data_IF_242466657955
#
_entry.id   IF_242466657955
#
_cell.length_a   1.000
_cell.length_b   1.000
_cell.length_c   1.000
_cell.angle_alpha   90.00
_cell.angle_beta   90.00
_cell.angle_gamma   90.00
#
_symmetry.space_group_name_H-M   'P 1'
#
loop_
_entity.id
_entity.type
_entity.pdbx_description
1 polymer ?
#
# COMPACT_ATOMS: atom_id res chain seq x y z
N UNK A 1 21.40 -2.74 2.64
CA UNK A 1 20.44 -2.52 3.43
C UNK A 1 19.17 -1.96 2.87
N UNK A 2 17.98 -2.47 2.76
CA UNK A 2 17.37 -1.51 1.79
C UNK A 2 16.43 -0.60 2.40
N UNK A 3 16.11 0.43 1.86
CA UNK A 3 15.28 1.83 2.61
C UNK A 3 13.76 1.31 2.59
N UNK A 4 12.74 1.35 2.92
CA UNK A 4 11.24 1.61 2.23
C UNK A 4 10.90 2.20 1.31
N UNK A 5 11.23 2.33 0.17
CA UNK A 5 11.05 3.44 -0.76
C UNK A 5 10.59 2.38 -2.24
N UNK A 6 9.96 3.12 -3.14
CA UNK A 6 9.55 3.05 -4.35
C UNK A 6 10.93 2.09 -5.42
N UNK A 7 12.01 2.73 -4.86
CA UNK A 7 13.11 2.50 -5.83
C UNK A 7 13.71 1.25 -5.60
N UNK A 8 14.07 1.18 -3.97
CA UNK A 8 14.67 0.04 -3.61
C UNK A 8 13.85 -1.48 -3.46
N UNK A 9 12.53 -1.06 -3.69
CA UNK A 9 11.60 -1.88 -3.68
C UNK A 9 12.03 -2.85 -5.28
N UNK A 10 11.99 -2.02 -6.21
CA UNK A 10 12.13 -2.40 -7.40
C UNK A 10 13.20 -2.86 -7.59
N UNK A 11 14.39 -2.38 -6.65
CA UNK A 11 15.64 -3.51 -6.88
C UNK A 11 15.48 -4.64 -6.08
N UNK A 12 15.09 -4.86 -4.73
CA UNK A 12 15.03 -5.96 -4.20
C UNK A 12 14.30 -6.75 -5.17
N UNK A 13 12.81 -6.26 -6.08
CA UNK A 13 12.33 -7.41 -7.32
C UNK A 13 13.19 -8.09 -7.83
N UNK A 14 14.02 -6.86 -8.86
CA UNK A 14 15.14 -7.43 -9.53
C UNK A 14 16.01 -8.41 -8.77
N UNK A 15 17.31 -7.85 -7.80
CA UNK A 15 17.71 -9.35 -7.09
C UNK A 15 17.32 -10.20 -6.45
N UNK A 16 15.52 -10.25 -5.95
CA UNK A 16 15.63 -11.59 -5.94
C UNK A 16 15.06 -12.08 -7.17
N UNK A 17 14.20 -11.77 -8.17
CA UNK A 17 14.26 -12.29 -9.39
C UNK A 17 14.35 -11.40 -10.88
N UNK A 18 15.65 -11.79 -11.47
CA UNK A 18 16.14 -10.98 -12.23
C UNK A 18 15.13 -10.78 -13.89
N UNK A 19 14.19 -11.34 -13.64
CA UNK A 19 13.39 -11.50 -15.07
C UNK A 19 12.36 -9.98 -14.70
N UNK A 20 12.37 -9.53 -13.19
CA UNK A 20 11.62 -8.59 -12.54
C UNK A 20 12.32 -7.06 -13.33
N UNK A 21 11.68 -6.36 -14.31
CA UNK A 21 12.44 -5.20 -14.60
C UNK A 21 11.43 -4.19 -15.12
N UNK A 22 11.85 -3.16 -15.28
CA UNK A 22 10.98 -2.05 -15.81
C UNK A 22 11.76 -1.33 -17.42
N UNK A 23 10.57 -1.58 -18.34
CA UNK A 23 11.12 -1.25 -19.47
C UNK A 23 10.34 0.09 -20.25
N UNK A 24 10.63 0.95 -19.93
CA UNK A 24 9.79 2.54 -20.24
C UNK A 24 8.56 2.22 -19.38
N UNK A 25 7.47 2.07 -19.80
CA UNK A 25 6.37 2.05 -19.07
C UNK A 25 5.56 1.00 -18.64
N UNK A 26 6.62 -0.29 -19.08
CA UNK A 26 5.72 -1.76 -18.32
C UNK A 26 7.27 -2.07 -17.40
N UNK A 27 6.07 -2.45 -16.05
CA UNK A 27 6.66 -3.83 -15.27
C UNK A 27 6.82 -5.01 -15.76
N UNK A 28 7.74 -5.68 -15.69
CA UNK A 28 7.58 -7.30 -16.01
C UNK A 28 8.04 -7.76 -14.74
N UNK A 29 6.65 -8.75 -14.50
CA UNK A 29 6.63 -9.79 -13.56
C UNK A 29 6.89 -10.97 -13.76
N UNK A 30 8.69 -11.48 -14.50
CA UNK A 30 8.91 -12.75 -14.97
C UNK A 30 8.06 -12.07 -16.67
N UNK A 31 7.13 -12.87 -17.15
CA UNK A 31 6.65 -12.47 -18.77
C UNK A 31 5.35 -12.21 -18.53
N UNK A 32 4.76 -11.39 -17.41
CA UNK A 32 3.67 -10.58 -17.52
C UNK A 32 3.97 -9.17 -17.64
N UNK A 33 3.34 -8.58 -18.54
CA UNK A 33 3.54 -7.05 -18.56
C UNK A 33 2.64 -6.41 -17.74
N UNK A 34 3.09 -5.59 -17.00
CA UNK A 34 2.13 -4.71 -15.87
C UNK A 34 2.38 -3.03 -16.25
N UNK A 35 1.10 -2.35 -16.07
CA UNK A 35 1.45 -0.51 -16.43
C UNK A 35 2.62 -0.10 -15.29
N UNK A 36 3.44 0.43 -15.35
CA UNK A 36 4.38 0.42 -13.98
C UNK A 36 3.66 2.07 -13.58
N UNK A 37 2.48 2.06 -13.79
CA UNK A 37 1.55 2.90 -13.06
C UNK A 37 0.65 2.21 -11.84
N UNK A 38 0.53 1.00 -12.49
CA UNK A 38 -0.28 0.10 -11.71
C UNK A 38 0.33 -0.35 -10.05
N UNK A 39 1.85 -0.65 -11.04
CA UNK A 39 2.95 -1.15 -9.92
C UNK A 39 3.21 -0.10 -8.87
N UNK A 40 3.24 0.94 -9.50
CA UNK A 40 3.92 2.24 -8.55
C UNK A 40 2.79 2.63 -7.54
N UNK A 41 1.60 2.42 -7.77
CA UNK A 41 0.19 2.78 -6.74
C UNK A 41 -0.34 1.64 -5.96
N UNK A 42 0.14 0.65 -6.58
CA UNK A 42 0.45 -0.95 -5.46
C UNK A 42 1.24 -0.51 -4.42
N UNK A 43 2.18 -0.26 -4.87
CA UNK A 43 3.53 0.74 -3.86
C UNK A 43 2.85 1.71 -3.06
N UNK A 44 2.60 2.62 -3.29
CA UNK A 44 2.30 3.67 -3.03
C UNK A 44 1.09 3.77 -1.89
N UNK A 45 -0.39 2.63 -2.27
CA UNK A 45 -0.70 2.71 -1.20
C UNK A 45 -0.94 0.58 -0.46
N UNK A 46 0.25 0.44 -0.38
CA UNK A 46 0.89 -0.57 0.10
C UNK A 46 -0.09 -0.45 1.56
N UNK A 47 0.03 0.30 2.21
CA UNK A 47 -0.42 0.50 4.02
C UNK A 47 -2.05 -0.37 4.02
N UNK A 48 -2.49 0.21 2.87
CA UNK A 48 -4.36 0.12 2.87
C UNK A 48 -4.44 -1.37 2.14
N UNK A 49 -3.26 -2.01 1.02
CA UNK A 49 -3.12 -3.35 0.69
C UNK A 49 -3.07 -3.86 2.06
N UNK A 50 -2.00 -4.19 3.07
CA UNK A 50 -1.06 -4.33 4.03
C UNK A 50 -2.81 -4.56 5.33
N UNK A 51 -3.50 -3.36 5.14
CA UNK A 51 -4.37 -3.40 6.55
C UNK A 51 -5.52 -4.65 5.93
N UNK A 52 -5.82 -4.35 4.36
CA UNK A 52 -6.57 -5.67 3.91
C UNK A 52 -6.21 -6.90 4.15
N UNK A 53 -5.00 -7.23 4.08
CA UNK A 53 -4.32 -8.54 4.35
C UNK A 53 -4.20 -9.16 5.82
N UNK A 54 -4.46 -8.04 6.75
CA UNK A 54 -4.35 -8.28 8.28
C UNK A 54 -5.93 -8.89 8.30
N UNK A 55 -6.73 -7.82 7.82
CA UNK A 55 -8.46 -8.14 7.74
C UNK A 55 -8.71 -9.32 7.72
N UNK A 56 -8.25 -9.70 6.00
CA UNK A 56 -8.45 -11.14 5.65
C UNK A 56 -7.53 -12.54 6.63
N UNK A 57 -6.48 -11.99 6.97
CA UNK A 57 -5.97 -13.20 7.97
C UNK A 57 -6.55 -13.33 9.17
N UNK A 58 -7.11 -12.45 10.12
CA UNK A 58 -7.94 -12.19 11.12
C UNK A 58 -9.65 -12.62 10.86
N UNK A 59 -9.87 -12.50 9.59
CA UNK A 59 -10.82 -13.04 9.27
C UNK A 59 -10.92 -14.44 9.26
N UNK A 60 -10.01 -15.12 8.61
CA UNK A 60 -9.90 -16.57 8.41
C UNK A 60 -9.44 -17.19 9.53
N UNK A 61 -8.92 -16.58 10.64
CA UNK A 61 -8.71 -17.49 12.02
C UNK A 61 -9.63 -17.33 12.91
N UNK A 62 -10.62 -16.08 12.83
CA UNK A 62 -11.85 -16.29 13.50
C UNK A 62 -12.74 -17.36 12.69
N UNK A 63 -13.41 -17.22 11.52
CA UNK A 63 -14.06 -18.20 10.77
C UNK A 63 -13.90 -19.36 11.05
N UNK A 64 -12.01 -19.96 11.59
CA UNK A 64 -11.92 -21.33 11.73
C UNK A 64 -12.57 -21.57 13.01
N UNK A 65 -12.16 -20.86 13.99
CA UNK A 65 -12.06 -21.04 15.53
C UNK A 65 -13.94 -21.06 15.93
N UNK A 66 -14.72 -20.16 15.29
CA UNK A 66 -16.15 -19.65 14.88
C UNK A 66 -16.59 -19.86 14.02
N UNK A 67 -16.64 -20.59 13.54
CA UNK A 67 -17.36 -21.07 12.06
C UNK A 67 -18.67 -20.82 12.01
N UNK A 68 -19.35 -21.57 12.94
CA UNK A 68 -20.93 -21.31 13.31
C UNK A 68 -21.47 -20.06 13.50
N UNK A 69 -20.60 -19.49 14.34
CA UNK A 69 -21.13 -17.58 14.81
C UNK A 69 -20.83 -16.52 13.96
N UNK A 70 -19.91 -17.41 12.62
CA UNK A 70 -19.50 -15.74 11.61
C UNK A 70 -19.81 -16.59 10.28
N UNK A 71 -20.14 -17.62 9.97
CA UNK A 71 -20.23 -18.03 8.77
C UNK A 71 -21.89 -18.99 8.58
N UNK A 72 -21.98 -19.61 9.34
CA UNK A 72 -23.03 -20.25 10.12
C UNK A 72 -23.06 -21.77 9.68
N UNK A 73 -23.76 -22.30 8.90
CA UNK A 73 -23.79 -24.32 8.50
C UNK A 73 -23.71 -24.55 7.38
N UNK A 74 -24.09 -23.88 6.38
CA UNK A 74 -24.19 -23.97 4.94
C UNK A 74 -23.05 -24.07 4.17
N UNK A 75 -21.68 -23.54 4.88
CA UNK A 75 -20.41 -23.61 3.91
C UNK A 75 -19.30 -24.61 5.02
N UNK A 76 -17.88 -24.66 3.85
CA UNK A 76 -16.95 -25.27 5.10
C UNK A 76 -16.38 -24.04 5.47
N UNK A 77 -15.50 -24.24 5.96
CA UNK A 77 -14.17 -23.25 6.20
C UNK A 77 -13.12 -23.19 4.77
N UNK A 78 -13.18 -24.36 4.25
CA UNK A 78 -12.09 -24.72 2.69
C UNK A 78 -12.98 -23.51 2.11
N UNK A 79 -14.20 -22.94 1.90
CA UNK A 79 -15.11 -22.51 0.98
C UNK A 79 -14.78 -20.90 1.09
N UNK A 80 -13.80 -20.70 2.23
CA UNK A 80 -13.89 -19.52 2.53
C UNK A 80 -12.72 -18.58 1.78
N UNK A 81 -12.46 -17.28 1.20
CA UNK A 81 -13.74 -16.48 1.35
C UNK A 81 -15.13 -16.87 0.25
N UNK A 82 -15.76 -16.79 0.56
CA UNK A 82 -17.26 -16.89 -0.37
C UNK A 82 -18.56 -15.09 -0.15
N UNK A 83 -18.72 -14.96 -1.57
CA UNK A 83 -19.94 -13.95 -2.12
C UNK A 83 -20.95 -14.42 -1.19
N UNK A 84 -21.33 -15.77 -0.65
CA UNK A 84 -22.27 -16.42 -0.31
C UNK A 84 -22.46 -16.17 1.48
N UNK A 85 -21.37 -15.63 1.71
CA UNK A 85 -21.78 -14.84 2.98
C UNK A 85 -22.56 -13.45 2.99
N UNK A 86 -22.36 -12.62 1.76
CA UNK A 86 -23.18 -11.27 1.67
C UNK A 86 -24.48 -11.15 2.32
N UNK A 87 -25.61 -11.85 2.40
CA UNK A 87 -26.69 -12.11 2.79
C UNK A 87 -26.59 -11.37 4.32
N UNK A 88 -25.55 -12.16 4.97
CA UNK A 88 -25.67 -11.99 6.83
C UNK A 88 -24.68 -11.50 7.06
N UNK A 89 -23.97 -10.34 6.12
CA UNK A 89 -22.36 -9.69 6.47
C UNK A 89 -22.72 -8.80 7.42
N UNK A 90 -24.00 -8.04 7.74
CA UNK A 90 -24.32 -6.95 8.73
C UNK A 90 -24.13 -7.75 10.24
N UNK A 91 -24.93 -9.00 10.37
CA UNK A 91 -25.15 -9.38 11.78
C UNK A 91 -23.53 -10.27 11.75
N UNK A 92 -23.02 -10.47 11.09
CA UNK A 92 -21.65 -11.09 10.54
C UNK A 92 -21.03 -10.01 11.37
N UNK A 93 -20.51 -9.03 10.76
CA UNK A 93 -19.94 -8.07 11.29
C UNK A 93 -20.15 -7.26 12.89
N UNK A 94 -21.24 -7.59 13.47
CA UNK A 94 -21.56 -7.64 15.26
C UNK A 94 -20.99 -8.35 15.62
N UNK A 95 -20.99 -9.91 15.39
CA UNK A 95 -20.69 -11.25 15.98
C UNK A 95 -18.87 -10.91 15.42
N UNK A 96 -18.08 -10.50 15.01
CA UNK A 96 -16.98 -10.36 14.57
C UNK A 96 -16.67 -8.76 15.87
N UNK A 97 -17.32 -8.04 15.83
CA UNK A 97 -16.84 -7.07 16.46
C UNK A 97 -16.75 -7.38 18.06
N UNK A 98 -17.88 -8.41 18.63
CA UNK A 98 -18.16 -8.63 19.76
C UNK A 98 -17.10 -9.69 19.79
N UNK A 99 -17.13 -10.90 19.29
CA UNK A 99 -15.62 -11.70 19.62
C UNK A 99 -14.26 -10.89 19.46
N UNK A 100 -13.76 -9.74 19.11
CA UNK A 100 -13.14 -8.69 18.82
C UNK A 100 -12.77 -8.32 20.58
N UNK A 101 -13.83 -7.86 20.55
CA UNK A 101 -14.17 -7.17 22.23
C UNK A 101 -13.82 -8.32 23.33
N UNK A 102 -14.41 -9.41 23.28
CA UNK A 102 -14.87 -10.14 24.42
C UNK A 102 -13.18 -10.73 24.41
N UNK A 103 -12.54 -11.52 22.73
CA UNK A 103 -11.46 -12.37 23.21
C UNK A 103 -10.72 -12.18 22.56
N UNK A 104 -9.40 -11.42 23.41
CA UNK A 104 -8.79 -10.30 23.43
C UNK A 104 -7.40 -10.94 22.92
N UNK A 105 -7.63 -12.31 22.28
CA UNK A 105 -6.84 -13.28 21.81
C UNK A 105 -6.96 -12.65 20.20
N UNK A 106 -7.65 -12.11 20.02
CA UNK A 106 -7.49 -12.00 18.12
C UNK A 106 -7.22 -10.27 18.33
N UNK A 107 -7.68 -9.80 18.82
CA UNK A 107 -7.23 -8.37 18.95
C UNK A 107 -5.96 -8.16 18.78
N UNK A 108 -5.20 -8.88 19.75
CA UNK A 108 -4.08 -8.87 20.12
C UNK A 108 -3.05 -9.46 18.63
N UNK A 109 -3.46 -10.39 18.38
CA UNK A 109 -2.66 -11.21 17.40
C UNK A 109 -2.78 -10.52 15.96
N UNK A 110 -3.99 -9.60 15.57
CA UNK A 110 -4.10 -8.74 15.01
C UNK A 110 -3.44 -6.85 14.79
N UNK A 111 -3.16 -6.62 16.00
CA UNK A 111 -2.19 -5.89 16.19
C UNK A 111 -0.81 -5.85 16.80
N UNK A 112 -0.24 -7.23 16.79
CA UNK A 112 1.05 -7.80 16.60
C UNK A 112 1.24 -7.68 15.36
N UNK A 113 0.92 -8.56 14.03
CA UNK A 113 0.76 -8.75 12.85
C UNK A 113 0.97 -7.11 12.26
N UNK A 114 -0.03 -6.35 12.63
CA UNK A 114 0.14 -5.16 12.27
C UNK A 114 1.01 -4.41 12.30
N UNK A 115 1.66 -4.39 13.70
CA UNK A 115 2.96 -3.80 14.50
C UNK A 115 4.03 -4.65 13.44
N UNK A 116 4.05 -5.88 13.30
CA UNK A 116 5.06 -6.50 12.34
C UNK A 116 5.10 -5.74 11.18
N UNK A 117 4.23 -5.54 10.37
CA UNK A 117 3.75 -4.76 9.74
C UNK A 117 4.01 -3.23 9.25
N UNK A 118 4.16 -2.86 10.34
CA UNK A 118 4.75 -1.55 10.33
C UNK A 118 3.34 -0.72 9.86
N UNK A 119 1.88 -0.91 10.69
CA UNK A 119 0.72 -0.57 10.21
C UNK A 119 0.41 0.51 11.09
N UNK A 120 1.36 1.86 11.36
CA UNK A 120 0.79 2.62 12.60
C UNK A 120 -0.92 3.37 12.12
N UNK A 121 -1.59 3.04 13.21
CA UNK A 121 -2.93 3.15 13.45
C UNK A 121 -3.67 2.63 13.22
N UNK A 122 -3.58 1.06 12.77
CA UNK A 122 -4.36 0.07 12.31
C UNK A 122 -5.07 -0.62 13.51
N UNK A 123 -6.69 -0.09 13.28
CA UNK A 123 -7.61 -0.54 14.45
C UNK A 123 -8.24 -1.51 13.32
N UNK A 124 -8.32 -3.12 14.05
CA UNK A 124 -9.59 -3.99 13.90
C UNK A 124 -10.83 -3.37 13.86
N UNK A 125 -11.58 -3.99 12.69
CA UNK A 125 -12.77 -3.77 12.37
C UNK A 125 -13.65 -4.88 12.11
N UNK A 126 -14.73 -5.13 13.12
CA UNK A 126 -15.54 -6.16 12.45
C UNK A 126 -16.42 -6.18 10.98
N UNK A 127 -16.34 -4.60 10.58
CA UNK A 127 -17.17 -4.35 9.12
C UNK A 127 -15.97 -5.11 8.29
N UNK A 128 -14.56 -4.28 8.12
CA UNK A 128 -13.60 -4.99 7.24
C UNK A 128 -13.36 -6.47 7.05
N UNK A 129 -13.37 -6.94 8.35
CA UNK A 129 -13.29 -8.25 8.11
C UNK A 129 -14.47 -8.75 8.29
N UNK A 130 -15.26 -8.70 8.03
CA UNK A 130 -17.10 -9.18 7.51
C UNK A 130 -16.87 -9.15 5.96
N UNK A 131 -16.17 -7.61 5.59
CA UNK A 131 -16.37 -7.45 4.10
C UNK A 131 -15.04 -8.38 3.31
N UNK A 132 -13.74 -9.02 4.33
CA UNK A 132 -12.60 -9.64 3.93
C UNK A 132 -13.15 -11.21 3.65
N UNK A 133 -14.14 -11.76 4.35
CA UNK A 133 -15.07 -13.30 4.66
C UNK A 133 -15.99 -13.18 3.25
N UNK A 134 -16.57 -12.09 3.17
CA UNK A 134 -17.56 -12.43 1.88
C UNK A 134 -16.83 -11.81 0.82
N UNK A 135 -15.51 -11.36 0.30
CA UNK A 135 -14.87 -11.50 -0.79
C UNK A 135 -14.80 -12.67 -1.89
N UNK A 136 -14.97 -12.47 -3.51
CA UNK A 136 -15.21 -13.50 -4.04
C UNK A 136 -13.59 -13.63 -4.58
N UNK A 137 -13.01 -15.07 -4.22
CA UNK A 137 -12.01 -15.60 -4.77
C UNK A 137 -11.45 -16.90 -4.55
N UNK A 138 -10.02 -16.97 -4.59
CA UNK A 138 -9.33 -18.13 -4.24
C UNK A 138 -9.35 -18.18 -2.75
N UNK A 139 -9.75 -19.10 -2.36
CA UNK A 139 -9.69 -19.55 -0.83
C UNK A 139 -8.18 -19.47 0.28
N UNK A 140 -8.67 -19.43 1.33
CA UNK A 140 -7.84 -19.09 2.38
C UNK A 140 -6.59 -19.88 2.71
N UNK A 141 -6.77 -21.47 2.29
CA UNK A 141 -5.72 -21.85 1.72
C UNK A 141 -4.30 -21.74 1.36
N UNK A 142 -4.84 -20.92 0.66
CA UNK A 142 -3.82 -19.98 -0.34
C UNK A 142 -3.00 -18.76 -0.19
N UNK A 143 -3.39 -18.31 0.99
CA UNK A 143 -2.78 -17.16 1.17
C UNK A 143 -1.39 -16.86 1.85
N UNK A 144 -0.73 -16.47 1.22
CA UNK A 144 0.72 -16.49 1.85
C UNK A 144 1.03 -15.52 3.05
N UNK A 145 1.48 -16.56 3.73
CA UNK A 145 1.58 -16.39 5.65
C UNK A 145 3.54 -16.46 5.92
N UNK A 146 4.23 -15.14 5.56
CA UNK A 146 5.63 -15.25 5.68
C UNK A 146 5.55 -15.62 7.63
N UNK A 147 6.69 -16.44 7.37
CA UNK A 147 7.41 -16.88 8.76
C UNK A 147 7.45 -16.37 9.80
N UNK A 148 7.98 -15.07 9.65
CA UNK A 148 8.15 -14.06 10.69
C UNK A 148 6.66 -13.58 11.06
N UNK A 149 5.57 -13.75 10.26
CA UNK A 149 4.28 -13.06 11.28
C UNK A 149 3.54 -14.54 11.31
N UNK A 150 4.03 -15.77 10.91
CA UNK A 150 3.13 -17.33 11.67
C UNK A 150 3.50 -16.85 13.95
N UNK A 151 4.95 -16.56 14.01
CA UNK A 151 5.20 -16.12 15.31
C UNK A 151 3.98 -15.37 15.88
N UNK A 152 4.04 -14.38 15.22
CA UNK A 152 2.75 -12.93 15.87
C UNK A 152 1.63 -13.92 16.00
N UNK A 153 0.60 -14.84 15.57
CA UNK A 153 -0.04 -15.65 15.84
C UNK A 153 -0.83 -15.98 17.35
N UNK A 154 0.84 -16.45 17.51
CA UNK A 154 0.73 -16.84 19.13
C UNK A 154 0.35 -17.79 19.75
N UNK A 155 -0.76 -17.83 20.46
CA UNK A 155 -1.50 -19.60 20.85
C UNK A 155 -2.16 -20.01 19.41
N UNK A 156 -2.67 -18.93 18.57
CA UNK A 156 -3.10 -19.86 17.32
C UNK A 156 -2.01 -19.91 16.12
N UNK A 157 -1.02 -20.19 16.31
CA UNK A 157 0.08 -20.63 15.60
C UNK A 157 -0.09 -22.31 15.10
N UNK A 158 -0.49 -22.85 15.52
CA UNK A 158 -0.74 -24.26 15.29
C UNK A 158 -2.09 -24.22 14.22
N UNK A 159 -2.42 -23.79 14.30
CA UNK A 159 -3.99 -24.10 13.69
C UNK A 159 -4.12 -23.29 12.35
N UNK A 160 -3.60 -22.08 12.38
CA UNK A 160 -3.17 -21.15 11.56
C UNK A 160 -1.95 -22.17 10.14
N UNK A 161 -1.00 -22.41 10.92
CA UNK A 161 -0.22 -23.76 10.23
C UNK A 161 -0.84 -24.39 9.47
N UNK A 162 -1.77 -25.41 10.18
CA UNK A 162 -2.47 -26.51 9.63
C UNK A 162 -3.84 -26.09 8.38
N UNK A 163 -4.41 -24.86 8.65
CA UNK A 163 -5.63 -24.74 7.45
C UNK A 163 -5.26 -23.39 6.62
N UNK A 164 -4.36 -22.56 7.20
CA UNK A 164 -4.30 -21.10 5.84
C UNK A 164 -2.98 -21.09 5.59
N UNK A 165 -3.10 -20.88 4.55
CA UNK A 165 -1.51 -20.65 3.46
C UNK A 165 -1.10 -21.62 3.67
N UNK A 166 -1.49 -23.36 3.03
CA UNK A 166 -0.42 -24.14 2.68
C UNK A 166 -0.58 -24.86 1.11
N UNK A 167 -1.00 -23.67 0.59
CA UNK A 167 -1.41 -24.43 -1.14
C UNK A 167 -1.08 -23.30 -1.90
N UNK A 168 -0.14 -23.19 -2.65
CA UNK A 168 -0.67 -22.34 -4.30
C UNK A 168 0.18 -20.43 -3.71
N UNK A 169 -0.17 -19.99 -2.57
CA UNK A 169 -0.12 -18.85 -2.10
C UNK A 169 -0.27 -17.82 -2.79
N UNK A 170 -1.90 -17.58 -3.85
CA UNK A 170 -1.77 -16.67 -4.29
C UNK A 170 -3.29 -16.42 -4.38
N UNK A 171 -3.89 -16.28 -3.00
CA UNK A 171 -4.92 -15.84 -3.35
C UNK A 171 -4.93 -14.35 -3.14
N UNK A 172 -4.14 -13.55 -2.87
CA UNK A 172 -4.32 -12.14 -2.48
C UNK A 172 -4.04 -11.62 -3.67
N UNK A 173 -3.80 -11.80 -4.96
CA UNK A 173 -3.93 -11.48 -6.16
C UNK A 173 -5.64 -10.77 -6.68
N UNK A 174 -6.37 -12.08 -6.13
CA UNK A 174 -7.71 -11.52 -6.96
C UNK A 174 -8.56 -10.45 -5.86
N UNK A 175 -7.73 -9.90 -4.67
CA UNK A 175 -8.46 -8.75 -3.36
C UNK A 175 -7.48 -7.90 -3.70
N UNK A 176 -6.40 -7.53 -4.61
CA UNK A 176 -6.01 -6.84 -5.46
C UNK A 176 -6.36 -6.04 -6.52
N UNK A 177 -6.51 -7.09 -7.35
CA UNK A 177 -7.47 -7.44 -8.66
C UNK A 177 -8.54 -6.56 -8.33
N UNK A 178 -9.42 -6.83 -7.84
CA UNK A 178 -10.52 -6.72 -6.99
C UNK A 178 -10.72 -4.94 -6.78
N UNK A 179 -9.77 -4.47 -5.94
CA UNK A 179 -9.63 -2.55 -5.31
C UNK A 179 -8.81 -2.17 -6.85
N UNK A 180 -8.55 -2.59 -7.39
CA UNK A 180 -8.12 -1.89 -8.60
C UNK A 180 -9.17 -2.16 -10.28
N UNK A 181 -10.08 -2.70 -9.94
CA UNK A 181 -10.98 -2.82 -11.17
C UNK A 181 -10.65 -3.28 -12.20
N UNK A 182 -9.42 -4.56 -11.70
CA UNK A 182 -8.49 -4.79 -12.57
C UNK A 182 -9.20 -6.44 -13.24
N UNK A 183 -9.18 -6.74 -14.65
CA UNK A 183 -9.71 -8.38 -15.06
C UNK A 183 -8.82 -9.35 -14.36
N UNK A 184 -9.66 -10.28 -13.60
CA UNK A 184 -8.51 -11.17 -12.64
C UNK A 184 -7.35 -12.18 -13.62
N UNK A 185 -8.38 -12.62 -14.59
CA UNK A 185 -7.49 -13.67 -15.42
C UNK A 185 -6.62 -12.90 -16.27
N UNK A 186 -5.39 -13.52 -16.24
CA UNK A 186 -3.88 -13.18 -16.59
C UNK A 186 -2.84 -12.37 -15.71
N UNK A 187 -3.39 -11.52 -14.96
CA UNK A 187 -2.84 -10.90 -13.48
C UNK A 187 -2.79 -10.97 -12.65
N UNK A 188 -4.06 -12.48 -11.98
CA UNK A 188 -3.78 -12.68 -10.92
C UNK A 188 -2.74 -13.08 -9.74
N UNK A 189 -1.63 -13.70 -10.88
CA UNK A 189 -0.27 -13.99 -10.05
C UNK A 189 0.65 -13.39 -10.59
N UNK A 190 0.30 -12.55 -11.18
CA UNK A 190 1.55 -11.11 -10.81
C UNK A 190 0.60 -10.85 -10.26
N UNK A 191 -0.07 -9.87 -9.70
CA UNK A 191 -0.69 -9.11 -8.82
C UNK A 191 -0.41 -9.86 -7.24
N UNK A 192 -0.70 -11.31 -7.09
CA UNK A 192 -0.52 -12.03 -5.75
C UNK A 192 1.35 -11.92 -5.83
N UNK A 193 2.20 -12.38 -7.08
CA UNK A 193 3.83 -12.66 -6.66
C UNK A 193 4.08 -11.21 -6.01
N UNK A 194 3.52 -9.73 -6.75
CA UNK A 194 4.53 -8.64 -6.47
C UNK A 194 3.75 -8.06 -4.93
N UNK A 195 2.50 -8.77 -4.46
CA UNK A 195 1.85 -8.23 -3.56
C UNK A 195 2.63 -8.76 -2.23
N UNK A 196 3.28 -10.47 -2.50
CA UNK A 196 3.93 -11.11 -1.46
C UNK A 196 5.17 -10.94 -1.52
N UNK A 197 5.66 -10.27 -2.59
CA UNK A 197 7.06 -9.51 -2.46
C UNK A 197 7.22 -7.92 -1.97
N UNK A 198 6.11 -7.73 -1.65
CA UNK A 198 5.76 -6.31 -0.77
C UNK A 198 5.41 -6.43 0.43
N UNK A 199 4.62 -7.59 0.86
CA UNK A 199 5.20 -7.86 1.43
C UNK A 199 5.96 -8.35 3.02
N UNK A 200 6.95 -9.32 1.62
CA UNK A 200 8.57 -9.51 2.73
C UNK A 200 9.43 -8.22 2.56
N UNK A 201 9.39 -7.11 1.43
CA UNK A 201 10.18 -6.18 1.45
C UNK A 201 9.74 -5.45 2.77
N UNK A 202 8.37 -5.34 3.01
CA UNK A 202 7.87 -4.52 4.43
C UNK A 202 8.85 -4.92 5.31
N UNK A 203 8.73 -6.46 5.58
CA UNK A 203 8.74 -7.02 6.81
C UNK A 203 10.57 -7.00 6.67
N UNK A 204 11.21 -7.20 5.67
CA UNK A 204 12.49 -7.20 5.76
C UNK A 204 13.23 -5.29 6.06
N UNK A 205 12.32 -4.22 5.86
CA UNK A 205 12.65 -2.95 6.19
C UNK A 205 12.75 -2.41 7.47
N UNK A 206 11.88 -3.65 7.81
CA UNK A 206 11.56 -3.44 9.49
C UNK A 206 10.87 -2.74 9.57
N UNK A 207 9.24 -3.38 9.83
CA UNK A 207 8.09 -2.71 10.81
C UNK A 207 8.08 -2.25 11.97
N UNK A 208 9.57 -1.79 12.05
CA UNK A 208 9.65 -0.55 13.85
C UNK A 208 10.50 0.52 12.78
N UNK A 209 10.73 1.20 11.75
CA UNK A 209 10.49 2.59 11.64
C UNK A 209 9.43 3.49 11.98
N UNK A 210 9.35 3.38 13.35
CA UNK A 210 9.07 4.37 13.90
C UNK A 210 9.75 5.95 13.41
N UNK A 211 8.93 6.83 12.98
CA UNK A 211 8.97 8.49 12.56
C UNK A 211 9.77 8.41 11.58
N UNK A 212 9.29 8.99 9.90
CA UNK A 212 9.67 10.16 9.80
C UNK A 212 10.70 11.07 10.39
N UNK A 213 12.26 11.28 9.93
CA UNK A 213 13.04 11.77 10.30
C UNK A 213 12.53 13.41 9.65
N UNK A 214 11.44 14.05 10.49
CA UNK A 214 11.94 15.29 10.43
C UNK A 214 13.19 15.94 10.34
N UNK A 215 13.20 16.35 9.35
CA UNK A 215 14.32 17.42 9.29
C UNK A 215 13.88 18.51 9.07
N UNK A 216 13.86 19.37 9.91
CA UNK A 216 13.03 20.40 9.95
C UNK A 216 14.47 21.25 9.33
N UNK A 217 14.72 21.62 8.59
CA UNK A 217 15.50 22.70 7.99
C UNK A 217 15.14 23.91 8.31
N UNK A 218 15.81 24.35 9.33
CA UNK A 218 15.48 25.90 9.35
C UNK A 218 16.10 26.57 8.72
N UNK A 219 15.94 27.10 7.39
CA UNK A 219 16.76 28.27 7.07
C UNK A 219 17.00 29.56 7.39
N UNK A 220 17.67 30.01 8.00
CA UNK A 220 17.44 30.92 9.00
C UNK A 220 17.92 32.39 7.51
N UNK A 221 17.05 33.08 7.78
CA UNK A 221 16.77 33.94 6.88
C UNK A 221 16.48 34.35 5.53
N UNK A 222 14.99 34.10 5.47
CA UNK A 222 14.28 35.20 4.69
C UNK A 222 12.66 35.09 4.47
N UNK A 223 11.94 36.59 5.13
CA UNK A 223 11.10 37.00 5.48
C UNK A 223 10.36 36.86 3.82
N UNK A 224 10.06 35.28 3.13
CA UNK A 224 9.30 35.65 2.34
C UNK A 224 7.67 34.93 2.56
N UNK A 225 6.35 35.23 2.07
CA UNK A 225 5.65 35.56 2.08
C UNK A 225 4.98 34.11 1.47
N UNK A 226 5.02 33.00 0.80
CA UNK A 226 5.49 31.60 -0.02
C UNK A 226 5.46 30.50 0.88
N UNK A 227 4.49 29.68 1.27
CA UNK A 227 4.83 28.43 1.93
C UNK A 227 4.62 27.72 1.55
N UNK A 228 6.28 26.88 2.04
CA UNK A 228 7.33 26.03 0.86
C UNK A 228 6.86 24.52 1.88
N UNK A 229 6.19 23.79 1.48
CA UNK A 229 6.19 22.13 2.47
C UNK A 229 7.09 21.26 1.63
N UNK A 230 8.06 20.33 2.28
CA UNK A 230 9.04 19.44 1.54
C UNK A 230 8.27 18.08 1.60
N UNK A 231 6.97 17.71 1.29
CA UNK A 231 6.22 16.40 1.52
C UNK A 231 5.85 15.82 0.21
N UNK A 232 6.05 14.23 -0.24
CA UNK A 232 5.80 13.54 -1.07
C UNK A 232 4.44 14.40 -1.67
N UNK A 233 4.36 14.59 -3.06
CA UNK A 233 3.46 15.13 -3.86
C UNK A 233 2.74 13.67 -4.16
N UNK A 234 1.43 14.64 -4.58
CA UNK A 234 0.32 13.38 -4.70
C UNK A 234 0.39 12.35 -5.94
N UNK A 235 0.84 13.01 -7.26
CA UNK A 235 1.26 12.04 -8.10
C UNK A 235 3.11 11.90 -8.46
N UNK A 236 3.42 11.98 -7.20
CA UNK A 236 4.94 11.51 -7.24
C UNK A 236 5.83 12.67 -8.21
N UNK A 237 4.92 13.52 -8.67
CA UNK A 237 5.53 14.67 -9.52
C UNK A 237 6.88 15.59 -8.49
N UNK A 238 7.63 16.22 -9.30
CA UNK A 238 8.79 17.40 -8.54
C UNK A 238 7.94 17.98 -7.73
N UNK A 239 7.16 18.89 -8.19
CA UNK A 239 6.09 19.77 -7.28
C UNK A 239 4.66 19.51 -7.45
N UNK A 240 3.87 20.16 -6.51
CA UNK A 240 2.31 20.44 -6.92
C UNK A 240 2.14 21.46 -5.89
N UNK A 241 0.93 22.45 -6.60
CA UNK A 241 -0.19 23.39 -5.78
C UNK A 241 -0.33 22.29 -4.62
N UNK A 242 -0.17 22.64 -3.12
CA UNK A 242 -0.50 22.58 -1.93
C UNK A 242 -1.66 24.01 -1.33
N UNK A 243 -2.93 23.56 -0.68
CA UNK A 243 -3.40 24.55 0.21
C UNK A 243 -3.78 24.21 1.88
N UNK A 244 -3.36 25.27 2.42
CA UNK A 244 -3.97 25.06 4.05
C UNK A 244 -5.45 26.30 4.20
N UNK A 245 -4.43 27.45 4.06
CA UNK A 245 -5.22 28.90 4.19
C UNK A 245 -4.55 29.82 2.89
N UNK A 246 -3.36 29.59 2.62
CA UNK A 246 -3.08 30.48 1.18
C UNK A 246 -2.34 29.39 0.23
N UNK A 247 -1.85 30.23 -0.60
CA UNK A 247 -1.54 28.75 -2.04
C UNK A 247 -0.14 29.01 -1.16
N UNK A 248 0.32 27.52 -1.45
CA UNK A 248 1.38 27.36 -1.35
C UNK A 248 2.36 26.30 -2.06
N UNK A 249 3.28 25.55 -1.92
CA UNK A 249 4.25 25.10 -2.70
C UNK A 249 4.81 23.46 -2.32
N UNK A 250 3.76 22.48 -2.39
CA UNK A 250 4.64 21.40 -2.23
C UNK A 250 6.04 20.86 -2.81
N UNK A 251 6.98 20.31 -2.56
CA UNK A 251 7.59 20.37 -2.81
C UNK A 251 8.74 18.70 -2.95
N UNK A 252 8.73 17.58 -3.55
CA UNK A 252 8.54 16.40 -3.29
C UNK A 252 10.10 15.94 -3.23
N UNK A 253 10.53 15.55 -1.55
CA UNK A 253 11.85 15.45 -1.57
C UNK A 253 12.80 14.32 -1.67
N UNK A 254 11.69 13.36 -2.05
CA UNK A 254 12.27 12.07 -2.62
C UNK A 254 12.72 12.09 -3.96
N UNK A 255 12.46 12.96 -5.01
CA UNK A 255 12.22 13.32 -6.20
C UNK A 255 14.00 13.03 -6.56
N UNK A 256 14.66 12.58 -7.80
CA UNK A 256 15.74 12.37 -7.45
C UNK A 256 16.95 13.30 -8.16
N UNK A 257 15.88 14.61 -8.82
CA UNK A 257 16.62 16.23 -9.06
C UNK A 257 16.64 16.71 -7.88
N UNK A 258 15.59 16.61 -6.48
CA UNK A 258 15.85 16.90 -4.69
C UNK A 258 17.17 16.45 -4.79
N UNK A 259 17.30 15.03 -4.36
CA UNK A 259 18.53 14.44 -3.51
C UNK A 259 19.70 15.13 -4.96
N UNK A 260 20.09 15.34 -5.93
CA UNK A 260 20.54 15.98 -6.57
C UNK A 260 21.70 17.23 -6.51
N UNK A 261 20.02 18.72 -6.21
CA UNK A 261 20.17 19.60 -6.16
C UNK A 261 20.76 20.15 -4.23
N UNK A 262 20.52 18.93 -3.64
CA UNK A 262 20.62 19.24 -1.81
C UNK A 262 20.20 20.50 -1.46
N UNK A 263 20.75 21.35 -0.63
CA UNK A 263 20.75 22.58 -0.23
C UNK A 263 20.11 23.91 -1.33
N UNK A 264 20.49 23.39 -2.80
CA UNK A 264 20.62 24.23 -3.83
C UNK A 264 19.32 24.06 -4.24
N UNK A 265 18.31 23.35 -3.71
CA UNK A 265 17.08 22.91 -4.10
C UNK A 265 16.10 24.56 -4.04
N UNK A 266 16.58 25.20 -2.93
CA UNK A 266 16.48 26.66 -3.06
C UNK A 266 16.52 27.52 -3.77
N UNK A 267 17.54 27.51 -5.01
CA UNK A 267 17.30 28.52 -5.79
C UNK A 267 16.80 28.06 -6.80
N UNK A 268 15.98 27.33 -7.14
CA UNK A 268 14.90 26.47 -8.27
C UNK A 268 13.35 27.20 -7.47
N UNK A 269 13.10 27.10 -6.35
CA UNK A 269 11.81 27.03 -5.15
C UNK A 269 11.04 28.24 -5.39
N UNK A 270 11.50 29.43 -6.43
CA UNK A 270 10.64 30.83 -6.66
C UNK A 270 9.88 30.08 -7.89
N UNK A 271 11.07 29.49 -8.64
CA UNK A 271 10.16 29.12 -10.29
C UNK A 271 9.15 28.27 -9.73
N UNK A 272 9.26 27.38 -9.45
CA UNK A 272 8.63 26.45 -8.85
C UNK A 272 7.11 26.72 -8.33
N UNK A 273 7.39 27.48 -7.37
CA UNK A 273 6.04 28.32 -6.73
C UNK A 273 5.29 29.21 -7.73
N UNK A 274 5.92 30.10 -8.85
CA UNK A 274 5.16 30.62 -10.11
C UNK A 274 4.92 29.64 -11.08
N UNK A 275 5.24 28.41 -11.13
CA UNK A 275 4.54 27.49 -11.91
C UNK A 275 3.35 27.07 -11.12
N UNK A 276 3.49 26.16 -9.70
CA UNK A 276 2.25 26.14 -8.93
C UNK A 276 0.82 27.31 -8.81
N UNK A 277 1.65 27.94 -8.78
CA UNK A 277 0.29 29.53 -8.83
C UNK A 277 -0.31 29.53 -10.30
N UNK A 278 0.60 29.51 -11.13
CA UNK A 278 0.22 29.49 -12.67
C UNK A 278 -0.77 28.35 -12.48
N UNK A 279 -0.24 27.22 -12.45
CA UNK A 279 -1.19 25.98 -12.72
C UNK A 279 -2.64 26.31 -11.66
N UNK A 280 -2.36 26.88 -10.92
CA UNK A 280 -3.41 26.67 -9.78
C UNK A 280 -4.45 27.90 -10.03
N UNK A 281 -3.83 29.02 -11.11
CA UNK A 281 -4.40 30.39 -11.62
C UNK A 281 -5.43 30.02 -12.80
N UNK A 282 -5.46 28.68 -13.10
CA UNK A 282 -6.22 28.28 -14.25
C UNK A 282 -7.60 28.25 -13.93
N UNK A 283 -8.35 29.34 -14.85
CA UNK A 283 -9.89 28.86 -14.84
C UNK A 283 -10.73 27.96 -15.91
N UNK A 284 -9.65 27.19 -17.07
CA UNK A 284 -10.38 26.45 -17.59
C UNK A 284 -9.82 25.21 -16.84
N UNK A 285 -10.88 23.92 -16.90
CA UNK A 285 -9.98 22.44 -16.74
C UNK A 285 -9.86 21.89 -17.59
N UNK A 286 -8.94 22.54 -18.92
CA UNK A 286 -8.26 22.09 -20.57
C UNK A 286 -7.31 22.75 -20.11
N UNK A 287 -7.11 23.68 -20.04
CA UNK A 287 -5.89 24.48 -19.36
C UNK A 287 -5.19 23.93 -18.05
N UNK A 288 -6.01 23.70 -17.07
CA UNK A 288 -5.51 22.78 -16.06
C UNK A 288 -4.87 21.98 -16.31
N UNK A 289 -5.44 21.17 -16.53
CA UNK A 289 -5.21 19.35 -16.95
C UNK A 289 -3.67 19.69 -17.97
N UNK A 290 -4.46 20.46 -18.94
CA UNK A 290 -2.70 20.97 -19.66
C UNK A 290 -1.21 21.25 -18.95
N UNK A 291 -1.69 22.08 -18.01
CA UNK A 291 -0.82 22.36 -17.32
C UNK A 291 -0.24 20.92 -15.99
N UNK A 292 -1.02 20.78 -15.47
CA UNK A 292 -0.94 19.53 -14.86
C UNK A 292 -0.38 18.19 -15.51
N UNK A 293 -0.25 18.18 -17.10
CA UNK A 293 0.23 17.02 -18.22
C UNK A 293 1.75 17.87 -17.97
N UNK A 294 1.57 19.23 -18.44
CA UNK A 294 3.03 19.44 -18.47
C UNK A 294 4.44 19.17 -17.04
N UNK A 295 3.54 19.51 -15.65
CA UNK A 295 4.06 19.29 -14.53
C UNK A 295 4.69 18.35 -14.56
N UNK A 296 3.67 16.70 -14.98
CA UNK A 296 3.81 15.62 -14.99
C UNK A 296 5.26 15.05 -15.63
N UNK A 297 5.11 15.72 -16.60
CA UNK A 297 5.89 15.44 -17.75
C UNK A 297 7.34 16.08 -17.70
N UNK A 298 7.64 17.19 -17.05
CA UNK A 298 8.82 17.74 -16.42
C UNK A 298 9.63 17.12 -15.64
N UNK A 299 8.71 16.80 -14.38
CA UNK A 299 8.58 16.18 -13.21
C UNK A 299 9.72 14.91 -13.71
N UNK A 300 8.89 13.97 -14.73
CA UNK A 300 9.56 12.87 -15.45
C UNK A 300 10.74 12.67 -16.24
N UNK A 301 10.61 13.55 -16.86
CA UNK A 301 12.24 14.04 -17.62
C UNK A 301 13.34 14.23 -16.62
N UNK A 302 12.98 15.15 -15.41
CA UNK A 302 14.04 15.68 -14.22
C UNK A 302 14.00 14.17 -13.92
N UNK A 303 12.95 13.30 -13.37
CA UNK A 303 13.65 12.11 -12.68
C UNK A 303 14.35 11.01 -13.48
N UNK A 304 14.07 10.85 -14.65
CA UNK A 304 15.54 10.18 -15.90
C UNK A 304 16.09 10.74 -15.85
N UNK A 305 17.00 11.57 -15.65
CA UNK A 305 18.12 12.52 -16.14
C UNK A 305 18.48 12.78 -14.89
N UNK A 306 18.44 12.07 -13.38
CA UNK A 306 18.92 12.27 -11.96
C UNK A 306 18.86 10.95 -11.22
N UNK A 307 18.04 9.96 -11.72
CA UNK A 307 17.79 8.72 -11.07
C UNK A 307 18.70 8.14 -11.38
N UNK A 308 20.39 8.30 -11.56
CA UNK A 308 21.32 7.03 -11.38
C UNK A 308 21.78 6.73 -10.19
#
# INVERSE_FOLDING_TARGET
>A
MYQYDLSDFKKFLNDTNRSNRVDGLIFWQNRIPLPIDLFNRMFAEADSLLEMYVDHLIGALLALKHFSDVAGTRLSFTDLPSKDLMPGKHGMADVISRLLATKSGYRQAALRIAGALGLDGYVPSGQRIADALCHQGKKYARLQIPLVLRREFGVFEAEVASNIGFDNTDMFGNVVADRYDIYRSGFGDALANIFNQLLEFRLLCGGRVSSSRHISIDTAGNSDRFHVLLERTRDGSLWEPHFSDDLGLRINPEHPFCKAMGDRIGEVKYLLYSLAEFEYNQFSDVQKKLIENMRQEVSRDLWIRFDK
#
